data_IF_314361303884
#
_entry.id   IF_314361303884
#
_cell.length_a   1.000
_cell.length_b   1.000
_cell.length_c   1.000
_cell.angle_alpha   90.00
_cell.angle_beta   90.00
_cell.angle_gamma   90.00
#
_symmetry.space_group_name_H-M   'P 1'
#
loop_
_entity.id
_entity.type
_entity.pdbx_description
1 polymer ?
#
# COMPACT_ATOMS: atom_id res chain seq x y z
N UNK A 1 34.34 19.07 2.30
CA UNK A 1 33.65 17.77 1.89
C UNK A 1 32.62 18.40 0.20
N UNK A 2 33.35 17.75 -0.37
CA UNK A 2 32.82 17.99 -2.18
C UNK A 2 31.14 17.53 -2.09
N UNK A 3 30.64 18.71 -2.29
CA UNK A 3 29.35 18.66 -3.09
C UNK A 3 29.70 17.48 -4.42
N UNK A 4 28.46 16.39 -4.24
CA UNK A 4 28.25 15.46 -5.37
C UNK A 4 27.19 15.95 -5.95
N UNK A 5 27.93 16.31 -7.51
CA UNK A 5 26.58 17.02 -8.41
C UNK A 5 25.45 15.40 -8.89
N UNK A 6 24.25 16.65 -8.70
CA UNK A 6 23.48 15.45 -9.55
C UNK A 6 23.54 14.89 -10.90
N UNK A 7 23.42 13.52 -10.94
CA UNK A 7 23.87 13.14 -12.44
C UNK A 7 22.17 12.61 -12.76
N UNK A 8 21.98 12.81 -14.27
CA UNK A 8 21.06 12.03 -15.18
C UNK A 8 20.58 10.23 -14.74
N UNK A 9 21.65 10.01 -14.66
CA UNK A 9 22.43 8.69 -13.95
C UNK A 9 20.75 8.47 -12.71
N UNK A 10 20.98 9.67 -11.59
CA UNK A 10 20.14 9.64 -10.58
C UNK A 10 18.88 9.49 -11.27
N UNK A 11 18.31 11.11 -11.95
CA UNK A 11 17.10 10.94 -12.65
C UNK A 11 16.95 9.27 -12.89
N UNK A 12 17.60 8.80 -13.78
CA UNK A 12 17.17 7.52 -14.31
C UNK A 12 16.83 6.24 -13.11
N UNK A 13 17.50 6.21 -12.29
CA UNK A 13 17.69 5.61 -11.44
C UNK A 13 16.44 5.90 -10.31
N UNK A 14 15.60 6.86 -10.23
CA UNK A 14 14.48 7.33 -9.45
C UNK A 14 13.39 6.54 -10.29
N UNK A 15 13.31 7.11 -11.43
CA UNK A 15 12.56 6.64 -12.45
C UNK A 15 12.22 5.15 -12.65
N UNK A 16 13.28 4.45 -12.68
CA UNK A 16 13.58 3.33 -12.71
C UNK A 16 12.44 2.54 -10.82
N UNK A 17 13.12 3.11 -10.01
CA UNK A 17 12.37 2.93 -8.50
C UNK A 17 10.61 2.83 -8.43
N UNK A 18 10.72 4.62 -9.03
CA UNK A 18 9.37 4.42 -8.71
C UNK A 18 8.31 3.44 -10.17
N UNK A 19 8.93 2.74 -11.48
CA UNK A 19 8.13 2.02 -11.61
C UNK A 19 8.16 0.31 -11.28
N UNK A 20 9.10 0.10 -10.28
CA UNK A 20 9.10 -0.77 -9.27
C UNK A 20 7.95 -1.05 -8.10
N UNK A 21 8.09 0.74 -7.46
CA UNK A 21 7.05 0.61 -6.66
C UNK A 21 5.54 0.59 -7.63
N UNK A 22 5.21 1.21 -8.39
CA UNK A 22 4.29 0.73 -8.87
C UNK A 22 3.65 -0.08 -9.54
N UNK A 23 4.50 -1.37 -10.11
CA UNK A 23 4.76 -2.65 -10.01
C UNK A 23 4.54 -3.83 -8.48
N UNK A 24 4.92 -3.14 -7.90
CA UNK A 24 4.74 -3.71 -6.28
C UNK A 24 3.39 -3.39 -5.96
N UNK A 25 2.75 -2.29 -5.75
CA UNK A 25 1.53 -1.47 -5.45
C UNK A 25 0.77 -2.67 -6.36
N UNK A 26 0.50 -2.64 -8.02
CA UNK A 26 -0.68 -3.32 -8.76
C UNK A 26 -0.72 -4.75 -8.35
N UNK A 27 0.45 -5.70 -7.54
CA UNK A 27 0.66 -6.71 -7.09
C UNK A 27 0.06 -7.16 -5.75
N UNK A 28 -0.32 -6.28 -4.87
CA UNK A 28 -0.03 -6.39 -3.76
C UNK A 28 1.24 -7.09 -2.90
N UNK A 29 1.66 -6.75 -3.16
CA UNK A 29 3.50 -7.17 -3.00
C UNK A 29 4.29 -6.18 -1.95
N UNK A 30 3.69 -5.74 -0.41
CA UNK A 30 3.53 -5.03 0.28
C UNK A 30 5.48 -5.52 0.56
N UNK A 31 5.55 -6.53 0.79
CA UNK A 31 7.18 -6.86 1.81
C UNK A 31 8.18 -6.22 0.55
N UNK A 32 8.07 -6.24 -0.87
CA UNK A 32 8.74 -5.93 -2.02
C UNK A 32 8.78 -4.04 -1.68
N UNK A 33 7.03 -3.54 -1.57
CA UNK A 33 7.54 -1.87 -1.28
C UNK A 33 8.74 -1.62 -0.13
N UNK A 34 8.52 -2.14 0.69
CA UNK A 34 9.22 -2.00 2.27
C UNK A 34 10.58 -1.77 1.72
N UNK A 35 10.80 -3.37 0.88
CA UNK A 35 12.50 -3.25 0.46
C UNK A 35 12.80 -2.16 -0.52
N UNK A 36 12.05 -2.01 -0.88
CA UNK A 36 12.22 -0.33 -2.43
C UNK A 36 12.48 0.77 -1.07
N UNK A 37 11.63 1.43 0.03
CA UNK A 37 11.60 2.28 0.68
C UNK A 37 13.14 2.71 1.22
N UNK A 38 14.20 2.23 1.44
CA UNK A 38 15.72 2.53 2.11
C UNK A 38 15.93 3.08 0.18
N UNK A 39 16.21 2.37 -0.47
CA UNK A 39 17.08 3.02 -1.54
C UNK A 39 16.09 3.92 -1.90
N UNK A 40 15.25 4.35 -2.13
CA UNK A 40 14.39 5.76 -2.68
C UNK A 40 14.52 6.91 -1.48
N UNK A 41 14.42 6.49 -0.36
CA UNK A 41 15.34 7.91 0.86
C UNK A 41 16.98 8.29 0.40
N UNK A 42 17.37 7.23 0.36
CA UNK A 42 18.76 7.04 0.20
C UNK A 42 18.87 8.20 -1.49
N UNK A 43 18.23 7.89 -2.39
CA UNK A 43 18.47 8.49 -3.64
C UNK A 43 17.80 9.90 -2.84
N UNK A 44 16.46 10.26 -2.74
CA UNK A 44 16.14 11.46 -2.65
C UNK A 44 17.16 12.44 -1.80
N UNK A 45 17.79 11.42 -0.55
CA UNK A 45 18.40 12.68 0.51
C UNK A 45 20.01 13.21 -0.46
N UNK A 46 20.17 12.24 -1.96
CA UNK A 46 21.45 13.00 -2.86
C UNK A 46 20.93 13.83 -3.54
N UNK A 47 19.27 13.67 -3.95
CA UNK A 47 18.94 14.64 -4.68
C UNK A 47 18.88 16.18 -3.84
N UNK A 48 18.51 16.26 -2.39
CA UNK A 48 18.58 17.18 -1.74
C UNK A 48 19.77 18.17 -1.30
N UNK A 49 20.70 17.19 -1.35
CA UNK A 49 22.36 17.69 -0.81
C UNK A 49 23.30 17.82 -1.83
N UNK A 50 22.37 17.89 -3.62
CA UNK A 50 23.46 17.43 -4.33
C UNK A 50 22.99 19.01 -4.99
N UNK A 51 23.86 19.42 -6.16
CA UNK A 51 23.76 20.33 -7.12
C UNK A 51 22.75 20.45 -8.01
N UNK A 52 21.97 21.32 -8.35
CA UNK A 52 20.76 20.96 -9.44
C UNK A 52 21.54 20.53 -10.70
N UNK A 53 20.50 19.59 -11.56
CA UNK A 53 21.33 19.19 -12.69
C UNK A 53 21.02 20.36 -13.62
N UNK A 54 21.97 20.95 -14.17
CA UNK A 54 21.44 21.83 -15.85
C UNK A 54 20.63 21.58 -16.30
N UNK A 55 19.71 23.02 -16.77
CA UNK A 55 18.12 22.98 -17.06
C UNK A 55 17.96 23.39 -18.29
N UNK A 56 18.55 21.24 -19.05
CA UNK A 56 18.64 21.43 -20.23
C UNK A 56 17.29 20.72 -20.67
N UNK A 57 16.05 21.00 -22.13
CA UNK A 57 15.08 20.20 -22.31
C UNK A 57 15.22 18.68 -22.22
N UNK A 58 15.93 18.07 -22.22
CA UNK A 58 16.24 16.59 -21.82
C UNK A 58 16.00 16.18 -19.90
N UNK A 59 17.07 17.50 -19.36
CA UNK A 59 16.39 17.03 -17.83
C UNK A 59 15.27 17.48 -17.87
N UNK A 60 14.42 18.49 -18.03
CA UNK A 60 13.50 18.48 -17.90
C UNK A 60 11.92 17.94 -18.39
N UNK A 61 12.20 17.36 -19.50
CA UNK A 61 11.61 15.88 -19.84
C UNK A 61 11.86 14.82 -19.27
N UNK A 62 12.88 14.56 -18.63
CA UNK A 62 12.76 13.55 -17.87
C UNK A 62 12.13 13.67 -16.24
N UNK A 63 12.29 15.25 -16.13
CA UNK A 63 12.07 15.13 -14.14
C UNK A 63 10.22 15.09 -14.51
N UNK A 64 9.82 15.90 -15.62
CA UNK A 64 8.24 15.64 -15.69
C UNK A 64 7.91 14.15 -16.15
N UNK A 65 8.88 13.57 -16.31
CA UNK A 65 8.29 11.72 -16.79
C UNK A 65 8.13 11.21 -15.21
N UNK A 66 9.37 11.58 -14.19
CA UNK A 66 9.56 11.25 -13.11
C UNK A 66 8.15 11.82 -12.37
N UNK A 67 8.14 13.03 -12.32
CA UNK A 67 6.86 13.55 -11.22
C UNK A 67 5.18 12.71 -12.12
N UNK A 68 5.27 12.97 -13.21
CA UNK A 68 3.93 11.98 -13.76
C UNK A 68 3.76 10.71 -13.03
N UNK A 69 4.80 9.86 -13.27
CA UNK A 69 4.88 8.23 -12.17
C UNK A 69 4.62 8.35 -10.68
N UNK A 70 5.24 9.61 -10.02
CA UNK A 70 5.13 9.78 -8.48
C UNK A 70 3.72 9.90 -8.63
N UNK A 71 2.97 11.43 -9.11
CA UNK A 71 1.54 10.91 -8.68
C UNK A 71 0.84 10.09 -9.15
N UNK A 72 0.98 9.36 -9.81
CA UNK A 72 0.30 8.01 -10.33
C UNK A 72 0.66 6.79 -8.96
N UNK A 73 1.79 6.76 -8.64
CA UNK A 73 2.17 6.22 -7.64
C UNK A 73 1.30 6.66 -6.20
N UNK A 74 1.48 8.07 -6.25
CA UNK A 74 0.60 8.37 -5.14
C UNK A 74 -0.70 7.96 -4.93
N UNK A 75 -1.38 8.10 -5.89
CA UNK A 75 -3.23 7.74 -6.12
C UNK A 75 -3.19 6.33 -6.23
N UNK A 76 -2.27 5.41 -6.53
CA UNK A 76 -2.24 3.67 -6.28
C UNK A 76 -2.19 3.65 -4.63
N UNK A 77 -1.33 4.23 -4.06
CA UNK A 77 -1.29 4.10 -2.18
C UNK A 77 -2.48 4.53 -1.81
N UNK A 78 -3.14 5.70 -2.17
CA UNK A 78 -4.53 6.46 -1.77
C UNK A 78 -5.54 4.99 -2.15
N UNK A 79 -5.65 4.97 -3.04
CA UNK A 79 -6.93 3.48 -3.31
C UNK A 79 -6.35 2.57 -2.33
N UNK A 80 -4.86 1.29 -2.45
CA UNK A 80 -4.91 0.40 -1.68
C UNK A 80 -4.97 0.83 0.23
N UNK A 81 -4.91 2.22 0.82
CA UNK A 81 -5.24 2.35 1.95
C UNK A 81 -6.71 2.69 1.96
N UNK A 82 -7.74 2.80 1.03
CA UNK A 82 -8.72 3.31 1.35
C UNK A 82 -9.64 1.64 1.29
N UNK A 83 -9.23 0.72 0.49
CA UNK A 83 -9.91 -0.46 -0.13
C UNK A 83 -9.12 -1.57 1.52
N UNK A 84 -8.13 -1.18 2.32
CA UNK A 84 -7.96 -1.62 3.47
C UNK A 84 -8.68 -1.48 4.23
N UNK A 85 -8.84 -0.05 4.45
CA UNK A 85 -10.02 0.68 5.54
C UNK A 85 -11.43 0.10 5.32
N UNK A 86 -12.30 -0.30 3.85
CA UNK A 86 -13.29 -1.03 3.95
C UNK A 86 -13.03 -2.09 3.89
N UNK A 87 -11.89 -3.03 3.60
CA UNK A 87 -11.87 -4.15 3.98
C UNK A 87 -12.12 -4.59 5.95
N UNK A 88 -11.22 -3.73 6.37
CA UNK A 88 -11.60 -3.81 7.44
C UNK A 88 -12.90 -3.17 8.66
N UNK A 89 -13.78 -2.46 7.69
CA UNK A 89 -15.09 -2.05 7.51
C UNK A 89 -16.08 -3.34 7.56
N UNK A 90 -15.71 -4.02 6.90
CA UNK A 90 -16.69 -4.66 6.14
C UNK A 90 -16.24 -6.18 6.95
N UNK A 91 -15.47 -6.44 7.79
CA UNK A 91 -14.98 -7.44 8.78
C UNK A 91 -15.50 -6.86 10.26
N UNK A 92 -15.47 -6.06 10.58
CA UNK A 92 -16.26 -5.45 11.72
C UNK A 92 -17.29 -5.62 11.32
N UNK A 93 -18.39 -5.04 10.68
CA UNK A 93 -19.40 -5.96 10.68
C UNK A 93 -19.77 -6.86 10.52
N UNK A 94 -19.23 -7.91 9.39
CA UNK A 94 -19.32 -9.26 9.78
C UNK A 94 -19.61 -10.03 11.13
N UNK A 95 -17.80 -9.77 11.56
CA UNK A 95 -18.36 -10.27 13.25
C UNK A 95 -19.41 -9.70 14.28
N UNK A 96 -19.78 -8.51 14.20
CA UNK A 96 -20.85 -8.33 14.61
C UNK A 96 -22.38 -8.72 14.67
N UNK A 97 -22.59 -9.14 13.50
CA UNK A 97 -23.91 -9.70 13.01
C UNK A 97 -23.80 -11.01 13.50
N UNK A 98 -22.18 -11.69 13.36
CA UNK A 98 -21.79 -12.93 14.05
C UNK A 98 -22.52 -13.01 15.39
N UNK A 99 -23.41 -12.72 15.85
CA UNK A 99 -23.94 -12.96 16.92
C UNK A 99 -25.73 -13.27 15.93
N UNK A 100 -25.74 -13.81 15.07
CA UNK A 100 -26.29 -14.19 14.50
C UNK A 100 -27.98 -14.78 14.69
N UNK A 101 -29.20 -13.67 15.08
CA UNK A 101 -30.23 -14.40 15.10
C UNK A 101 -30.73 -15.18 13.84
N UNK A 102 -30.78 -16.49 14.02
CA UNK A 102 -31.09 -17.11 13.05
C UNK A 102 -32.66 -17.90 13.32
N UNK A 103 -33.45 -17.89 11.94
CA UNK A 103 -34.87 -18.02 12.71
C UNK A 103 -34.88 -19.92 12.95
N UNK A 104 -35.68 -20.01 14.13
CA UNK A 104 -36.45 -21.50 14.33
C UNK A 104 -37.37 -21.65 13.36
N UNK A 105 -37.40 -23.12 13.16
CA UNK A 105 -38.53 -23.72 11.97
C UNK A 105 -40.02 -23.18 12.24
N UNK A 106 -40.30 -22.41 13.15
CA UNK A 106 -41.57 -21.45 13.08
C UNK A 106 -41.31 -19.93 13.29
N UNK A 107 -40.03 -19.39 12.53
CA UNK A 107 -39.68 -17.45 11.54
C UNK A 107 -39.59 -17.28 13.00
N UNK A 108 -39.19 -17.79 14.47
CA UNK A 108 -38.92 -16.60 15.76
C UNK A 108 -37.48 -16.83 15.37
N UNK A 109 -37.33 -15.23 16.28
CA UNK A 109 -35.76 -14.94 16.08
C UNK A 109 -35.11 -15.57 17.28
N UNK A 110 -34.11 -16.19 17.27
CA UNK A 110 -32.91 -16.65 18.09
C UNK A 110 -32.03 -16.09 18.58
N UNK A 111 -31.37 -15.68 19.15
CA UNK A 111 -29.65 -15.46 19.25
C UNK A 111 -29.42 -17.01 19.54
N UNK A 112 -28.31 -16.96 18.59
CA UNK A 112 -27.44 -18.46 18.93
C UNK A 112 -26.24 -17.64 20.29
N UNK A 113 -26.89 -18.22 21.38
CA UNK A 113 -25.95 -18.16 22.24
C UNK A 113 -24.95 -19.05 22.25
N UNK A 114 -23.61 -19.36 22.40
CA UNK A 114 -22.40 -19.98 22.29
C UNK A 114 -22.47 -21.11 23.25
N UNK A 115 -23.22 -22.74 22.60
CA UNK A 115 -23.35 -23.49 23.05
C UNK A 115 -22.22 -24.21 24.52
N UNK A 116 -22.60 -24.14 25.74
CA UNK A 116 -22.42 -24.58 27.11
C UNK A 116 -22.16 -25.48 26.37
N UNK A 117 -20.68 -26.38 26.14
CA UNK A 117 -21.10 -28.09 25.67
C UNK A 117 -21.18 -28.86 26.33
N UNK A 118 -22.04 -29.59 27.31
CA UNK A 118 -22.73 -30.54 27.91
C UNK A 118 -22.02 -31.33 27.06
N UNK A 119 -20.78 -31.83 26.92
CA UNK A 119 -20.50 -33.35 26.10
C UNK A 119 -20.85 -34.59 27.38
N UNK A 120 -22.15 -35.28 26.81
CA UNK A 120 -22.64 -36.60 27.32
C UNK A 120 -21.53 -37.53 26.84
N UNK A 121 -20.37 -38.06 27.34
CA UNK A 121 -20.14 -39.19 26.98
C UNK A 121 -20.85 -40.59 26.98
N UNK A 122 -21.48 -40.89 26.00
CA UNK A 122 -22.15 -42.31 26.01
C UNK A 122 -21.05 -43.53 26.14
N UNK A 123 -21.14 -44.35 27.54
CA UNK A 123 -20.64 -45.70 27.55
C UNK A 123 -20.83 -46.70 26.49
#
# INVERSE_FOLDING_TARGET
>A
MTARSLSRGDLRRLAALLRQERAALTRGDYARLEALAPRKIQLLERFEAGEPLPDTPANRALAAEIRAIAARNARLFEAAIAGIREARALLLRARDRGRGQTYGPNGSRAALEPAAGSLHRRA
#
